data_IF_669235737795
#
_entry.id   IF_669235737795
#
_cell.length_a   1.000
_cell.length_b   1.000
_cell.length_c   1.000
_cell.angle_alpha   90.00
_cell.angle_beta   90.00
_cell.angle_gamma   90.00
#
_symmetry.space_group_name_H-M   'P 1'
#
loop_
_entity.id
_entity.type
_entity.pdbx_description
1 polymer ?
#
# COMPACT_ATOMS: atom_id res chain seq x y z
N UNK A 1 7.67 -9.71 7.35
CA UNK A 1 8.25 -9.34 5.79
C UNK A 1 8.42 -8.11 6.20
N UNK A 2 9.60 -7.73 5.12
CA UNK A 2 10.10 -6.33 5.11
C UNK A 2 10.18 -6.17 3.71
N UNK A 3 9.29 -4.67 3.50
CA UNK A 3 9.08 -4.24 2.10
C UNK A 3 9.54 -2.68 2.28
N UNK A 4 10.09 -2.28 1.19
CA UNK A 4 10.47 -0.66 1.23
C UNK A 4 9.35 0.02 -0.37
N UNK A 5 9.10 1.22 0.68
CA UNK A 5 8.31 1.54 -0.62
C UNK A 5 9.58 2.73 -0.97
N UNK A 6 9.10 2.46 -2.47
CA UNK A 6 10.36 4.03 -2.96
C UNK A 6 9.62 4.87 -3.95
N UNK A 7 9.46 6.01 -4.11
CA UNK A 7 9.32 7.32 -5.11
C UNK A 7 10.54 7.82 -5.29
N UNK A 8 10.70 8.25 -6.56
CA UNK A 8 11.49 9.61 -7.09
C UNK A 8 11.11 10.68 -8.18
N UNK A 9 11.74 11.87 -7.45
CA UNK A 9 11.87 12.93 -8.38
C UNK A 9 12.33 13.11 -9.18
N UNK A 10 12.41 13.45 -10.59
CA UNK A 10 13.30 13.56 -11.65
C UNK A 10 13.45 15.18 -12.17
N UNK A 11 14.63 15.16 -12.81
CA UNK A 11 14.53 16.22 -14.12
C UNK A 11 14.01 16.54 -15.58
N UNK A 12 12.82 15.18 -15.31
CA UNK A 12 12.16 15.38 -16.66
C UNK A 12 11.66 13.53 -16.52
N UNK A 13 11.46 12.94 -18.19
CA UNK A 13 10.27 11.76 -18.17
C UNK A 13 10.72 10.84 -18.59
N UNK A 14 12.75 10.43 -19.31
CA UNK A 14 13.29 9.83 -19.93
C UNK A 14 14.37 9.58 -19.12
N UNK A 15 15.21 8.92 -18.52
CA UNK A 15 16.31 8.79 -18.56
C UNK A 15 17.38 8.76 -19.57
N UNK A 16 16.80 8.25 -20.52
CA UNK A 16 18.00 7.83 -21.92
C UNK A 16 18.35 9.77 -22.26
N UNK A 17 17.23 10.41 -22.52
CA UNK A 17 17.56 11.94 -22.53
C UNK A 17 18.16 12.82 -21.89
N UNK A 18 18.96 11.99 -20.74
CA UNK A 18 19.61 12.14 -19.40
C UNK A 18 19.31 12.89 -18.98
N UNK A 19 17.97 12.82 -18.64
CA UNK A 19 17.25 13.16 -17.08
C UNK A 19 17.70 12.72 -15.95
N UNK A 20 17.49 13.19 -15.05
CA UNK A 20 18.39 13.03 -13.46
C UNK A 20 17.37 12.99 -12.66
N UNK A 21 17.55 11.72 -11.50
CA UNK A 21 17.14 11.93 -10.20
C UNK A 21 17.30 13.32 -9.23
N UNK A 22 16.70 13.73 -9.05
CA UNK A 22 16.46 14.89 -7.99
C UNK A 22 15.83 14.61 -6.47
N UNK A 23 15.46 13.87 -6.33
CA UNK A 23 15.12 13.43 -4.90
C UNK A 23 14.61 11.77 -4.93
N UNK A 24 15.16 11.41 -3.87
CA UNK A 24 14.34 9.95 -3.63
C UNK A 24 14.05 9.54 -2.24
N UNK A 25 13.30 9.13 -2.27
CA UNK A 25 12.38 8.56 -0.79
C UNK A 25 12.42 7.19 -0.69
N UNK A 26 12.40 6.41 0.32
CA UNK A 26 11.75 5.12 0.54
C UNK A 26 11.85 5.17 1.93
N UNK A 27 10.06 4.71 2.09
CA UNK A 27 10.08 4.27 3.64
C UNK A 27 9.93 2.35 3.69
N UNK A 28 10.17 2.02 4.90
CA UNK A 28 10.41 0.70 5.43
C UNK A 28 8.87 0.55 6.11
N UNK A 29 8.16 -0.91 5.45
CA UNK A 29 7.28 -1.75 6.06
C UNK A 29 7.57 -2.85 6.65
N UNK A 30 7.18 -3.07 7.57
CA UNK A 30 6.82 -4.35 8.67
C UNK A 30 5.59 -4.89 8.15
N UNK A 31 5.56 -6.00 7.83
CA UNK A 31 3.73 -6.44 7.73
C UNK A 31 2.89 -5.36 7.13
N UNK A 32 3.33 -4.64 5.52
CA UNK A 32 3.13 -3.77 5.59
C UNK A 32 2.00 -2.51 5.95
N UNK A 33 3.06 -2.11 7.37
CA UNK A 33 2.57 -0.97 7.93
C UNK A 33 3.89 -0.53 8.24
N UNK A 34 4.19 0.67 8.43
CA UNK A 34 5.38 1.36 7.91
C UNK A 34 6.15 1.60 9.48
N UNK A 35 7.23 1.13 9.28
CA UNK A 35 8.34 0.80 10.95
C UNK A 35 8.71 2.35 11.81
N UNK A 36 8.48 3.63 10.59
CA UNK A 36 9.70 4.62 11.33
C UNK A 36 11.10 4.97 10.97
N UNK A 37 11.24 3.88 10.00
CA UNK A 37 12.31 3.85 9.55
C UNK A 37 12.26 3.99 7.64
N UNK A 38 13.11 5.53 7.93
CA UNK A 38 12.82 6.24 6.56
C UNK A 38 14.57 6.45 5.63
N UNK A 39 14.38 6.33 4.53
CA UNK A 39 15.88 7.25 3.90
C UNK A 39 15.06 8.16 2.90
N UNK A 40 15.84 9.14 2.79
CA UNK A 40 15.03 10.61 1.90
C UNK A 40 16.53 11.13 1.49
N UNK A 41 16.82 11.52 1.02
CA UNK A 41 17.87 12.64 0.13
C UNK A 41 17.38 13.62 -0.93
N UNK A 42 17.86 14.65 -1.26
CA UNK A 42 17.83 15.36 -2.45
C UNK A 42 19.13 15.56 -2.82
N UNK A 43 18.99 15.52 -4.15
CA UNK A 43 20.31 14.74 -4.88
C UNK A 43 20.71 15.88 -6.38
N UNK A 44 21.97 16.18 -6.10
CA UNK A 44 22.25 17.17 -6.98
C UNK A 44 22.51 16.06 -8.78
N UNK A 45 21.43 17.23 -9.55
CA UNK A 45 21.41 16.00 -10.65
C UNK A 45 22.46 16.54 -11.50
N UNK A 46 23.46 17.28 -11.51
CA UNK A 46 24.20 17.78 -12.12
C UNK A 46 24.40 18.32 -13.58
N UNK A 47 23.32 18.89 -13.87
CA UNK A 47 22.55 19.62 -15.03
C UNK A 47 21.34 20.71 -14.39
N UNK A 48 21.07 21.47 -15.74
CA UNK A 48 19.99 22.21 -15.26
C UNK A 48 18.63 21.93 -15.33
N UNK A 49 18.05 22.42 -14.46
CA UNK A 49 16.80 21.87 -14.08
C UNK A 49 15.14 22.51 -14.78
N UNK A 50 15.07 22.02 -15.63
CA UNK A 50 14.17 22.06 -16.82
C UNK A 50 12.47 22.79 -16.04
N UNK A 51 11.94 23.99 -16.83
CA UNK A 51 10.47 24.66 -15.73
C UNK A 51 9.23 23.77 -15.75
N UNK A 52 9.65 22.45 -16.59
CA UNK A 52 8.19 21.81 -16.42
C UNK A 52 8.38 21.00 -15.07
N UNK A 53 9.85 20.47 -14.93
CA UNK A 53 9.96 19.29 -13.72
C UNK A 53 9.53 20.44 -12.13
N UNK A 54 10.07 21.24 -12.66
CA UNK A 54 10.21 22.53 -11.31
C UNK A 54 8.74 23.02 -10.65
N UNK A 55 7.83 22.82 -12.01
CA UNK A 55 6.54 22.99 -11.68
C UNK A 55 6.10 22.17 -10.57
N UNK A 56 6.77 20.92 -10.72
CA UNK A 56 6.13 19.69 -10.71
C UNK A 56 6.44 19.80 -8.98
N UNK A 57 7.97 19.75 -8.70
CA UNK A 57 8.00 19.23 -7.31
C UNK A 57 8.59 20.59 -7.01
N UNK A 58 8.51 21.75 -7.10
CA UNK A 58 9.39 22.93 -7.10
C UNK A 58 11.16 23.30 -6.50
N UNK A 59 11.25 21.88 -7.06
CA UNK A 59 13.05 21.92 -6.52
C UNK A 59 13.95 22.55 -7.68
N UNK A 60 14.79 23.66 -6.54
CA UNK A 60 15.43 24.62 -8.06
C UNK A 60 16.81 24.36 -7.98
N UNK A 61 17.19 24.38 -9.27
CA UNK A 61 18.50 24.10 -9.36
C UNK A 61 19.55 24.80 -8.31
N UNK A 62 19.76 25.67 -8.04
CA UNK A 62 20.58 26.64 -7.03
C UNK A 62 20.38 25.39 -5.34
N UNK A 63 19.07 25.07 -4.86
CA UNK A 63 18.73 24.16 -3.84
C UNK A 63 19.54 22.95 -4.41
N UNK A 64 19.31 22.14 -5.40
CA UNK A 64 19.89 20.66 -5.45
C UNK A 64 21.68 21.09 -5.77
N UNK A 65 21.99 22.17 -5.72
CA UNK A 65 23.36 22.11 -5.91
C UNK A 65 24.38 21.89 -5.07
N UNK A 66 23.51 22.17 -3.51
CA UNK A 66 23.82 22.17 -2.20
C UNK A 66 23.87 20.52 -1.85
N UNK A 67 23.28 20.02 -2.86
CA UNK A 67 23.29 18.49 -2.14
C UNK A 67 23.98 17.34 -2.83
N UNK A 68 24.47 16.42 -2.11
CA UNK A 68 25.16 15.40 -2.94
C UNK A 68 24.88 14.36 -4.20
N UNK A 69 25.74 13.94 -5.09
CA UNK A 69 25.26 13.58 -6.11
C UNK A 69 25.00 12.27 -5.95
N UNK A 70 24.14 11.55 -6.73
CA UNK A 70 23.84 10.17 -6.37
C UNK A 70 24.77 9.12 -6.51
N UNK A 71 26.00 8.99 -6.93
CA UNK A 71 27.31 8.75 -6.80
C UNK A 71 27.50 8.46 -5.20
N UNK A 72 27.14 9.61 -4.55
CA UNK A 72 27.81 9.76 -2.86
C UNK A 72 26.33 9.37 -1.78
N UNK A 73 25.13 8.66 -2.13
CA UNK A 73 23.93 8.22 -1.98
C UNK A 73 23.64 6.68 -2.20
N UNK A 74 24.35 6.21 -3.07
CA UNK A 74 23.86 4.93 -3.97
C UNK A 74 24.27 3.98 -2.93
N UNK A 75 25.15 4.14 -2.31
CA UNK A 75 26.09 2.98 -1.09
C UNK A 75 24.97 2.47 0.08
N UNK A 76 24.41 3.71 0.43
CA UNK A 76 23.29 4.29 1.47
C UNK A 76 22.16 3.83 1.17
N UNK A 77 21.53 4.41 0.20
CA UNK A 77 19.89 4.20 -0.46
C UNK A 77 20.20 2.59 -0.95
N UNK A 78 21.41 1.21 -1.88
CA UNK A 78 21.30 0.11 -2.16
C UNK A 78 21.43 -0.67 -0.46
N UNK A 79 22.22 -0.04 0.60
CA UNK A 79 21.79 -0.34 1.88
C UNK A 79 20.55 -1.01 2.68
N UNK A 80 19.48 0.44 1.85
CA UNK A 80 18.55 0.68 2.53
C UNK A 80 17.51 -0.01 2.09
N UNK A 81 17.55 -0.26 1.27
CA UNK A 81 16.70 -1.16 0.11
C UNK A 81 16.79 -2.63 0.16
N UNK A 82 18.29 -3.20 0.21
CA UNK A 82 18.58 -4.37 0.22
C UNK A 82 17.80 -5.40 -0.59
N UNK A 83 17.89 -6.86 -0.59
CA UNK A 83 16.92 -7.92 -1.53
C UNK A 83 15.77 -7.60 -1.03
N UNK A 84 14.90 -6.88 -0.31
CA UNK A 84 13.74 -6.92 -0.30
C UNK A 84 12.60 -6.66 -1.24
N UNK A 85 11.50 -6.89 -1.22
CA UNK A 85 10.69 -6.36 -1.95
C UNK A 85 10.29 -4.97 -1.86
N UNK A 86 10.32 -4.36 -3.37
CA UNK A 86 9.97 -2.48 -3.74
C UNK A 86 8.50 -2.46 -3.75
N UNK A 87 8.01 -1.31 -3.44
CA UNK A 87 6.69 -1.16 -3.94
C UNK A 87 6.56 0.38 -4.33
N UNK A 88 6.06 0.22 -5.67
CA UNK A 88 6.69 1.49 -5.83
C UNK A 88 4.73 1.85 -7.37
N UNK A 89 5.08 3.31 -7.61
CA UNK A 89 3.52 3.17 -8.33
C UNK A 89 4.17 4.23 -9.47
N UNK A 90 3.43 3.07 -10.63
CA UNK A 90 4.46 2.93 -11.34
C UNK A 90 5.66 2.59 -11.65
N UNK A 91 6.12 1.76 -11.48
CA UNK A 91 7.38 1.40 -11.19
C UNK A 91 8.46 1.20 -12.43
N UNK A 92 7.85 1.27 -13.36
CA UNK A 92 8.64 1.22 -15.05
C UNK A 92 9.64 2.26 -15.17
N UNK A 93 9.24 3.35 -14.43
CA UNK A 93 9.11 5.20 -14.02
C UNK A 93 10.90 5.12 -13.47
N UNK A 94 10.29 4.64 -11.89
CA UNK A 94 11.55 4.94 -11.08
C UNK A 94 12.76 4.07 -10.97
N UNK A 95 12.21 2.34 -11.35
CA UNK A 95 13.28 1.76 -11.59
C UNK A 95 13.53 1.89 -13.22
N UNK A 96 13.86 2.57 -14.18
CA UNK A 96 14.26 3.14 -15.27
C UNK A 96 15.44 4.23 -14.75
N UNK A 97 14.75 5.04 -13.98
CA UNK A 97 16.12 5.76 -13.73
C UNK A 97 16.51 5.67 -12.71
N UNK A 98 16.46 5.00 -11.52
CA UNK A 98 17.38 3.88 -10.81
C UNK A 98 18.17 3.01 -11.21
N UNK A 99 18.07 2.29 -12.73
CA UNK A 99 18.86 1.42 -13.14
C UNK A 99 19.72 2.52 -13.68
N UNK A 100 19.49 3.45 -14.60
CA UNK A 100 20.17 4.29 -15.35
C UNK A 100 21.24 4.83 -14.49
N UNK A 101 21.11 5.54 -12.96
CA UNK A 101 21.42 5.81 -12.22
C UNK A 101 22.76 5.11 -11.35
N UNK A 102 22.41 3.67 -11.74
CA UNK A 102 23.17 2.42 -11.09
C UNK A 102 24.23 2.70 -12.10
N UNK A 103 23.86 2.43 -13.56
CA UNK A 103 24.72 2.02 -14.61
C UNK A 103 25.63 3.47 -14.90
N UNK A 104 25.43 4.33 -14.68
CA UNK A 104 26.16 5.34 -15.07
C UNK A 104 27.26 5.50 -13.91
N UNK A 105 27.15 4.15 -12.72
CA UNK A 105 28.45 4.07 -11.91
C UNK A 105 28.79 2.97 -11.88
N UNK A 106 28.69 2.25 -13.26
CA UNK A 106 29.02 1.10 -13.20
C UNK A 106 28.69 -0.28 -12.67
N UNK A 107 27.28 -0.29 -12.04
CA UNK A 107 26.85 -0.99 -10.89
C UNK A 107 25.62 -1.92 -11.58
N UNK A 108 25.44 -3.04 -11.16
CA UNK A 108 24.33 -4.03 -11.62
C UNK A 108 22.95 -3.25 -11.49
N UNK A 109 21.79 -3.18 -12.21
CA UNK A 109 20.99 -2.89 -12.11
C UNK A 109 20.08 -3.02 -10.66
N UNK A 110 18.73 -2.95 -9.92
CA UNK A 110 18.28 -3.46 -9.09
C UNK A 110 17.88 -4.77 -9.35
N UNK A 111 17.57 -5.85 -8.73
CA UNK A 111 17.58 -7.06 -8.83
C UNK A 111 16.33 -7.43 -7.74
N UNK A 112 15.98 -6.78 -6.43
CA UNK A 112 15.20 -7.59 -6.06
C UNK A 112 13.12 -7.33 -6.56
N UNK A 113 12.80 -7.93 -6.11
CA UNK A 113 11.20 -8.23 -6.28
C UNK A 113 10.26 -6.78 -6.04
N UNK A 114 9.72 -6.54 -7.43
CA UNK A 114 8.92 -5.35 -7.33
C UNK A 114 7.11 -5.43 -7.01
N UNK A 115 6.34 -4.51 -6.79
CA UNK A 115 5.15 -4.59 -6.78
C UNK A 115 4.75 -3.01 -7.18
N UNK A 116 4.15 -2.96 -8.50
CA UNK A 116 3.55 -1.96 -8.92
C UNK A 116 1.84 -1.75 -9.04
N UNK A 117 2.19 -0.70 -7.67
CA UNK A 117 0.50 -0.18 -7.45
C UNK A 117 -0.41 0.23 -8.39
N UNK A 118 0.51 0.74 -9.36
CA UNK A 118 -0.52 1.20 -10.49
C UNK A 118 -0.96 0.35 -11.30
N UNK A 119 -0.29 -1.04 -11.55
CA UNK A 119 -0.54 -2.05 -11.84
C UNK A 119 -2.19 -2.94 -11.07
N UNK A 120 -1.62 -3.19 -9.89
CA UNK A 120 -2.58 -3.94 -9.06
C UNK A 120 -4.04 -2.95 -8.93
N UNK A 121 -3.90 -1.36 -9.21
CA UNK A 121 -4.72 -0.65 -8.54
C UNK A 121 -5.82 -0.49 -9.91
N UNK A 122 -5.20 -0.75 -11.51
CA UNK A 122 -6.16 -1.03 -12.15
C UNK A 122 -6.67 -2.66 -12.76
N UNK A 123 -6.29 -3.46 -12.07
CA UNK A 123 -6.60 -4.71 -12.16
C UNK A 123 -7.51 -4.79 -11.28
N UNK A 124 -7.32 -4.50 -10.25
CA UNK A 124 -8.90 -4.29 -8.98
C UNK A 124 -9.82 -3.24 -9.59
N UNK A 125 -9.37 -2.39 -10.00
CA UNK A 125 -10.89 -1.08 -10.26
C UNK A 125 -10.38 -1.14 -11.70
N UNK A 126 -10.87 -1.51 -12.93
CA UNK A 126 -10.63 -1.88 -14.26
C UNK A 126 -11.70 -0.27 -14.62
N UNK A 127 -10.81 0.43 -15.56
CA UNK A 127 -11.87 1.37 -15.83
C UNK A 127 -11.55 2.23 -14.99
N UNK A 128 -11.12 2.83 -13.87
CA UNK A 128 -11.44 4.12 -13.03
C UNK A 128 -9.66 4.30 -13.08
N UNK A 129 -10.30 5.57 -12.28
CA UNK A 129 -8.56 6.47 -12.57
C UNK A 129 -7.64 5.87 -11.67
N UNK A 130 -6.43 5.73 -11.73
CA UNK A 130 -5.77 4.71 -10.73
C UNK A 130 -3.97 5.63 -10.68
N UNK A 131 -4.08 7.06 -10.82
CA UNK A 131 -3.33 7.95 -10.54
C UNK A 131 -3.37 7.82 -9.02
N UNK A 132 -2.31 8.55 -8.17
CA UNK A 132 -1.75 8.20 -6.38
C UNK A 132 -2.95 9.39 -6.04
N UNK A 133 -3.34 10.68 -6.59
CA UNK A 133 -4.50 11.20 -5.63
C UNK A 133 -5.78 11.04 -6.23
N UNK A 134 -5.76 9.83 -7.13
CA UNK A 134 -7.12 9.30 -8.00
C UNK A 134 -7.43 8.14 -5.95
N UNK A 135 -6.40 7.29 -6.37
CA UNK A 135 -6.05 6.32 -5.09
C UNK A 135 -6.63 6.91 -3.53
N UNK A 136 -5.74 8.16 -3.58
CA UNK A 136 -6.22 8.91 -2.16
C UNK A 136 -7.53 9.45 -2.13
N UNK A 137 -7.99 10.06 -2.75
CA UNK A 137 -9.22 10.49 -2.71
C UNK A 137 -10.50 9.31 -2.17
N UNK A 138 -9.80 7.62 -3.22
CA UNK A 138 -10.75 6.56 -3.18
C UNK A 138 -11.12 6.43 -2.02
N UNK A 139 -9.93 6.06 -1.20
CA UNK A 139 -9.38 5.42 0.13
C UNK A 139 -10.01 6.43 1.45
N UNK A 140 -9.98 7.60 0.99
CA UNK A 140 -10.22 8.89 2.04
C UNK A 140 -8.93 8.96 2.92
N UNK A 141 -7.59 8.88 1.98
CA UNK A 141 -6.39 9.40 2.23
C UNK A 141 -6.22 10.96 2.28
N UNK A 142 -5.74 11.64 3.32
CA UNK A 142 -5.22 12.58 3.40
C UNK A 142 -4.38 13.31 2.73
N UNK A 143 -4.94 14.57 1.71
CA UNK A 143 -4.22 14.94 0.72
C UNK A 143 -3.56 16.50 0.71
N UNK A 144 -3.72 16.85 2.21
CA UNK A 144 -3.81 18.41 3.03
C UNK A 144 -2.28 18.70 2.67
N UNK A 145 -1.43 17.36 2.91
CA UNK A 145 0.19 18.26 3.56
C UNK A 145 0.79 18.20 2.20
N UNK A 146 0.07 17.62 0.93
CA UNK A 146 0.65 17.62 -0.63
C UNK A 146 0.31 18.62 -1.42
N UNK A 147 1.43 20.22 -1.60
CA UNK A 147 1.07 20.99 -2.28
C UNK A 147 1.68 20.83 -3.57
N UNK A 148 2.76 20.26 -3.59
CA UNK A 148 3.26 19.90 -4.65
C UNK A 148 3.70 18.35 -4.67
N UNK A 149 4.16 17.93 -5.21
CA UNK A 149 5.17 16.43 -5.53
C UNK A 149 6.36 16.64 -4.66
N UNK A 150 6.62 15.58 -3.85
CA UNK A 150 7.57 15.19 -3.28
C UNK A 150 7.83 14.14 -2.60
N UNK A 151 8.88 13.28 -3.31
CA UNK A 151 8.99 11.89 -2.77
C UNK A 151 8.94 11.20 -1.85
N UNK A 152 9.01 12.01 0.01
CA UNK A 152 8.72 11.18 1.04
C UNK A 152 7.82 11.17 1.22
N UNK A 153 6.59 12.99 1.04
CA UNK A 153 5.14 13.15 0.96
C UNK A 153 4.63 11.72 0.41
N UNK A 154 4.98 11.08 -1.19
CA UNK A 154 4.39 10.39 -1.69
C UNK A 154 4.60 8.67 -1.90
N UNK A 155 5.86 8.78 -0.61
CA UNK A 155 5.98 7.85 -0.34
C UNK A 155 4.98 7.26 0.96
N UNK A 156 4.43 7.81 1.40
CA UNK A 156 3.94 8.23 2.93
C UNK A 156 2.39 7.64 2.61
N UNK A 157 1.90 8.44 1.57
CA UNK A 157 0.29 8.33 0.63
C UNK A 157 0.81 6.79 0.29
N UNK A 158 1.58 6.42 -0.81
CA UNK A 158 1.69 4.99 -1.26
C UNK A 158 1.62 4.06 -0.23
N UNK A 159 2.35 4.23 0.91
CA UNK A 159 2.15 3.20 1.97
C UNK A 159 0.98 2.68 2.52
N UNK A 160 0.48 3.83 2.31
CA UNK A 160 -1.08 4.31 3.22
C UNK A 160 -2.48 3.42 2.10
N UNK A 161 -1.59 3.71 0.66
CA UNK A 161 -2.71 3.35 -0.58
C UNK A 161 -2.34 1.61 -0.66
N UNK A 162 -0.56 1.36 -0.12
CA UNK A 162 -0.89 -0.20 -1.08
C UNK A 162 -1.56 -0.93 0.59
N UNK A 163 -1.29 -0.47 1.59
CA UNK A 163 -2.16 -1.21 2.89
C UNK A 163 -3.60 -1.18 2.34
N UNK A 164 -4.39 -0.18 1.48
CA UNK A 164 -5.68 -0.11 1.43
C UNK A 164 -6.05 -0.84 0.23
N UNK A 165 -4.97 -1.51 -0.82
CA UNK A 165 -4.86 -2.24 -2.28
C UNK A 165 -4.71 -3.85 -1.99
N UNK A 166 -4.30 -4.05 -0.35
CA UNK A 166 -4.23 -5.56 -0.01
C UNK A 166 -5.63 -5.66 0.86
N UNK A 167 -6.60 -4.85 1.09
CA UNK A 167 -7.57 -5.24 1.89
C UNK A 167 -7.86 -4.59 2.94
N UNK A 168 -6.53 -3.29 3.35
CA UNK A 168 -6.98 -2.37 4.65
C UNK A 168 -6.28 -3.03 5.58
N UNK A 169 -6.84 -2.37 6.77
CA UNK A 169 -6.40 -3.00 8.31
C UNK A 169 -7.30 -3.81 8.67
N UNK A 170 -8.04 -4.86 7.97
CA UNK A 170 -8.65 -5.83 7.94
C UNK A 170 -8.34 -6.61 6.75
N UNK A 171 -7.37 -7.38 6.79
CA UNK A 171 -7.76 -8.35 5.18
C UNK A 171 -8.66 -8.96 5.83
N UNK A 172 -9.89 -8.89 4.34
CA UNK A 172 -10.55 -9.72 4.13
C UNK A 172 -10.46 -10.89 3.99
N UNK A 173 -11.14 -11.46 4.94
CA UNK A 173 -11.17 -13.06 4.90
C UNK A 173 -11.61 -13.53 3.60
N UNK A 174 -11.16 -13.85 2.94
CA UNK A 174 -10.63 -14.51 1.29
C UNK A 174 -11.26 -15.35 1.77
N UNK A 175 -12.21 -16.08 2.30
CA UNK A 175 -12.33 -17.32 2.03
C UNK A 175 -12.15 -17.67 0.70
N UNK A 176 -11.03 -17.85 0.10
CA UNK A 176 -10.52 -18.71 -1.24
C UNK A 176 -11.66 -20.34 -0.56
N UNK A 177 -12.72 -20.08 -1.62
CA UNK A 177 -13.20 -21.55 -2.19
C UNK A 177 -11.99 -22.02 -3.22
N UNK A 178 -10.88 -22.61 -1.55
CA UNK A 178 -10.16 -23.75 -2.95
C UNK A 178 -11.02 -24.64 -3.72
N UNK A 179 -11.48 -24.25 -4.84
CA UNK A 179 -12.12 -25.53 -5.93
C UNK A 179 -11.84 -26.75 -6.09
N UNK A 180 -10.01 -26.58 -5.45
CA UNK A 180 -9.75 -28.32 -5.22
C UNK A 180 -10.32 -28.98 -3.89
N UNK A 181 -10.73 -28.37 -2.93
CA UNK A 181 -11.37 -28.54 -1.30
C UNK A 181 -12.78 -29.40 -1.70
N UNK A 182 -13.31 -28.23 -2.59
CA UNK A 182 -15.09 -28.53 -2.74
C UNK A 182 -15.36 -29.82 -2.99
N UNK A 183 -14.68 -30.32 -3.70
CA UNK A 183 -15.10 -32.07 -4.01
C UNK A 183 -14.76 -32.91 -2.70
N UNK A 184 -13.68 -32.32 -1.81
CA UNK A 184 -13.21 -33.93 -0.88
C UNK A 184 -14.15 -33.06 0.36
N UNK A 185 -14.74 -32.28 0.26
CA UNK A 185 -15.86 -31.69 1.53
C UNK A 185 -16.96 -31.68 0.95
N UNK A 186 -17.53 -32.14 0.00
CA UNK A 186 -18.56 -32.61 -0.29
C UNK A 186 -18.96 -34.14 0.01
N UNK A 187 -17.99 -34.86 -0.53
CA UNK A 187 -17.35 -36.34 -0.08
C UNK A 187 -17.32 -36.79 1.43
N UNK A 188 -16.85 -36.05 2.31
CA UNK A 188 -16.84 -35.96 3.50
C UNK A 188 -18.09 -35.46 4.47
N UNK A 189 -18.53 -34.37 3.89
CA UNK A 189 -20.23 -34.00 4.41
C UNK A 189 -21.30 -34.93 3.44
N UNK A 190 -20.91 -36.07 2.86
CA UNK A 190 -21.88 -36.77 2.69
C UNK A 190 -21.88 -38.34 3.39
N UNK A 191 -20.54 -38.20 4.19
CA UNK A 191 -20.22 -39.11 4.70
C UNK A 191 -20.76 -39.42 6.63
N UNK A 192 -20.77 -37.83 6.57
CA UNK A 192 -21.35 -37.50 8.27
C UNK A 192 -22.71 -37.79 8.56
N UNK A 193 -22.56 -38.45 9.63
CA UNK A 193 -23.86 -39.20 9.88
C UNK A 193 -24.67 -37.85 10.46
N UNK A 194 -25.88 -37.53 9.95
CA UNK A 194 -26.98 -36.34 10.31
C UNK A 194 -26.79 -36.49 11.84
N UNK A 195 -26.22 -34.60 12.74
CA UNK A 195 -25.86 -34.90 14.04
C UNK A 195 -27.70 -34.45 14.43
N UNK A 196 -27.61 -35.58 15.41
CA UNK A 196 -29.57 -34.94 16.22
C UNK A 196 -29.39 -33.97 16.72
N UNK A 197 -30.90 -33.17 16.67
CA UNK A 197 -31.05 -31.56 16.68
C UNK A 197 -30.52 -31.49 18.36
N UNK A 198 -29.62 -31.20 18.97
CA UNK A 198 -29.84 -30.38 20.33
C UNK A 198 -30.32 -29.66 20.95
N UNK A 199 -31.41 -30.08 21.99
CA UNK A 199 -32.19 -30.15 22.47
C UNK A 199 -31.99 -28.22 23.22
N UNK A 200 -31.96 -27.04 22.49
CA UNK A 200 -31.68 -25.91 23.19
C UNK A 200 -32.80 -25.33 23.75
N UNK A 201 -33.17 -25.96 24.79
CA UNK A 201 -34.37 -25.32 25.48
C UNK A 201 -33.51 -24.58 26.51
N UNK A 202 -34.02 -23.38 26.73
CA UNK A 202 -33.60 -22.31 28.10
C UNK A 202 -33.83 -22.90 29.77
N UNK A 203 -33.07 -22.93 30.15
CA UNK A 203 -33.38 -23.07 31.77
C UNK A 203 -34.48 -22.48 32.08
N UNK A 204 -34.74 -22.96 33.51
CA UNK A 204 -35.71 -22.29 34.16
C UNK A 204 -35.18 -20.40 34.61
N UNK A 205 -33.54 -20.54 35.17
CA UNK A 205 -32.71 -19.62 35.41
C UNK A 205 -32.73 -18.63 34.46
N UNK A 206 -32.74 -19.15 33.43
CA UNK A 206 -32.56 -18.35 32.02
C UNK A 206 -33.63 -17.25 31.43
N UNK A 207 -34.72 -18.17 32.04
CA UNK A 207 -36.08 -17.65 31.50
C UNK A 207 -36.71 -16.80 32.55
N UNK A 208 -36.27 -16.84 33.65
CA UNK A 208 -36.59 -16.09 34.59
C UNK A 208 -35.70 -14.57 34.62
N UNK A 209 -34.62 -14.77 34.05
CA UNK A 209 -33.76 -13.78 34.06
C UNK A 209 -33.73 -13.07 32.97
N UNK A 210 -34.85 -13.44 31.67
CA UNK A 210 -34.79 -12.85 30.48
C UNK A 210 -36.17 -12.66 31.04
N UNK A 211 -37.36 -12.59 31.54
CA UNK A 211 -38.25 -11.62 31.96
C UNK A 211 -38.17 -10.93 33.07
N UNK A 212 -37.45 -10.81 33.53
CA UNK A 212 -36.49 -9.62 34.77
C UNK A 212 -36.40 -8.48 33.53
N UNK A 213 -35.57 -8.79 32.87
CA UNK A 213 -34.94 -7.93 31.92
C UNK A 213 -36.09 -7.17 31.27
N UNK A 214 -37.29 -7.71 30.39
CA UNK A 214 -38.50 -7.53 29.73
C UNK A 214 -39.01 -7.02 30.76
N UNK A 215 -39.19 -6.72 31.98
CA UNK A 215 -40.47 -5.95 32.93
C UNK A 215 -39.50 -4.49 33.34
N UNK A 216 -38.43 -4.51 32.79
CA UNK A 216 -37.59 -3.44 32.60
C UNK A 216 -37.90 -2.51 31.69
N UNK A 217 -38.09 -2.83 30.34
CA UNK A 217 -38.08 -2.84 28.95
C UNK A 217 -39.74 -1.49 28.92
N UNK A 218 -39.64 -0.72 28.49
CA UNK A 218 -40.93 0.35 28.33
C UNK A 218 -41.53 -0.47 26.87
N UNK A 219 -42.45 -0.90 26.84
CA UNK A 219 -43.27 -1.53 25.34
C UNK A 219 -42.31 -2.85 24.88
N UNK A 220 -41.94 -4.08 25.36
CA UNK A 220 -40.87 -5.34 24.56
C UNK A 220 -41.61 -5.78 23.98
N UNK A 221 -40.94 -5.98 22.43
CA UNK A 221 -41.55 -6.41 21.16
C UNK A 221 -41.55 -7.87 21.40
N UNK A 222 -41.51 -8.79 21.74
CA UNK A 222 -41.86 -9.97 22.49
C UNK A 222 -43.05 -10.31 23.51
N UNK A 223 -43.21 -9.56 24.51
CA UNK A 223 -44.71 -9.46 24.93
C UNK A 223 -46.01 -8.85 23.73
N UNK A 224 -45.60 -8.63 22.51
CA UNK A 224 -46.32 -7.98 21.96
C UNK A 224 -47.39 -9.33 20.93
N UNK A 225 -48.27 -9.55 20.92
CA UNK A 225 -48.84 -11.08 20.19
C UNK A 225 -48.15 -10.39 18.78
N UNK A 226 -48.05 -11.51 18.09
CA UNK A 226 -48.40 -11.34 16.33
C UNK A 226 -49.53 -11.34 15.95
N UNK A 227 -49.73 -10.22 15.31
CA UNK A 227 -51.18 -10.65 14.92
C UNK A 227 -51.15 -11.70 13.34
#
# INVERSE_FOLDING_TARGET
MREIVIDTETTGLDPHDGHRIVEVACIELLHHIPSGRKFHRYVNPERDMPAEAFAVHGLSAEFLAEHKRFAEIADELLDFIGEDRVVIHNAEFDLAFLNAELARLGRPPLACPFIDTLAVARQRFPGAPASLDALCRRFAIDLSAREKHGADIDCGLLASIYLELLGGRQPALDFVADTGTAALDQENAARRPPRPPRPHRPTEEELAAHRAILEEIKSPLWLTPSG
#
